data_IF_958618450097
#
_entry.id   IF_958618450097
#
_cell.length_a   1.000
_cell.length_b   1.000
_cell.length_c   1.000
_cell.angle_alpha   90.00
_cell.angle_beta   90.00
_cell.angle_gamma   90.00
#
_symmetry.space_group_name_H-M   'P 1'
#
loop_
_entity.id
_entity.type
_entity.pdbx_description
1 polymer ?
#
# COMPACT_ATOMS: atom_id res chain seq x y z
N UNK A 1 -23.82 31.62 -62.36
CA UNK A 1 -23.51 29.56 -61.11
C UNK A 1 -23.19 30.11 -59.91
N UNK A 2 -24.38 29.82 -58.40
CA UNK A 2 -24.62 28.90 -58.26
C UNK A 2 -23.52 28.71 -57.29
N UNK A 3 -23.76 28.98 -55.77
CA UNK A 3 -24.49 28.35 -54.47
C UNK A 3 -23.59 27.28 -53.81
N UNK A 4 -23.11 27.13 -52.90
CA UNK A 4 -24.03 27.25 -51.82
C UNK A 4 -22.93 27.67 -50.29
N UNK A 5 -23.28 28.39 -49.52
CA UNK A 5 -23.02 28.35 -48.07
C UNK A 5 -24.24 27.48 -47.21
N UNK A 6 -23.91 26.95 -46.16
CA UNK A 6 -24.83 26.19 -45.22
C UNK A 6 -24.37 27.30 -43.72
N UNK A 7 -25.21 27.52 -43.68
CA UNK A 7 -25.71 28.05 -42.44
C UNK A 7 -26.61 27.09 -41.86
N UNK A 8 -26.65 26.42 -40.57
CA UNK A 8 -26.84 25.47 -39.54
C UNK A 8 -27.47 26.43 -38.29
N UNK A 9 -28.92 26.83 -38.42
CA UNK A 9 -29.53 28.00 -37.27
C UNK A 9 -29.75 27.04 -35.88
N UNK A 10 -29.53 27.82 -34.80
CA UNK A 10 -30.57 26.97 -33.49
C UNK A 10 -31.75 27.40 -33.54
N UNK A 11 -32.91 26.28 -33.56
CA UNK A 11 -34.09 26.36 -33.23
C UNK A 11 -34.43 26.79 -32.02
N UNK A 12 -34.95 28.23 -31.82
CA UNK A 12 -36.01 28.54 -30.84
C UNK A 12 -37.36 28.50 -31.08
N UNK A 13 -37.86 27.31 -30.83
CA UNK A 13 -39.29 27.35 -31.25
C UNK A 13 -40.26 28.05 -29.46
N UNK A 14 -40.95 29.19 -30.11
CA UNK A 14 -41.61 30.00 -29.35
C UNK A 14 -43.38 29.03 -29.43
N UNK A 15 -43.80 28.98 -28.75
CA UNK A 15 -45.42 28.37 -28.27
C UNK A 15 -45.97 29.06 -27.14
N UNK A 16 -47.36 29.55 -28.09
CA UNK A 16 -47.97 30.62 -27.43
C UNK A 16 -49.05 30.50 -26.24
N UNK A 17 -49.21 31.78 -25.80
CA UNK A 17 -50.18 31.98 -24.31
C UNK A 17 -51.21 31.20 -23.70
N UNK A 18 -51.98 30.76 -23.11
CA UNK A 18 -53.26 30.70 -22.97
C UNK A 18 -53.21 30.74 -21.09
N UNK A 19 -54.23 31.23 -21.15
CA UNK A 19 -54.35 31.95 -19.35
C UNK A 19 -54.80 30.53 -18.76
N UNK A 20 -54.45 30.64 -17.49
CA UNK A 20 -54.59 29.84 -16.16
C UNK A 20 -53.74 29.55 -15.46
N UNK A 21 -54.57 30.10 -13.75
CA UNK A 21 -53.14 30.21 -12.76
C UNK A 21 -52.98 28.71 -12.61
N UNK A 22 -51.88 28.54 -11.85
CA UNK A 22 -51.71 27.61 -11.00
C UNK A 22 -49.40 27.97 -10.32
N UNK A 23 -48.97 27.37 -9.37
CA UNK A 23 -48.72 27.65 -8.48
C UNK A 23 -46.79 27.94 -8.28
N UNK A 24 -46.84 28.78 -7.95
CA UNK A 24 -45.37 29.72 -7.86
C UNK A 24 -44.19 28.57 -7.12
N UNK A 25 -44.33 27.14 -7.61
CA UNK A 25 -43.21 26.65 -7.45
C UNK A 25 -41.77 27.11 -8.17
N UNK A 26 -41.40 27.71 -7.67
CA UNK A 26 -39.51 27.65 -8.03
C UNK A 26 -38.89 26.67 -7.52
N UNK A 27 -39.22 25.73 -8.37
CA UNK A 27 -38.05 24.51 -8.47
C UNK A 27 -36.35 25.42 -9.06
N UNK A 28 -36.00 26.28 -7.49
CA UNK A 28 -34.29 26.11 -8.09
C UNK A 28 -33.69 25.17 -8.46
N UNK A 29 -33.68 24.69 -9.22
CA UNK A 29 -32.37 23.68 -10.17
C UNK A 29 -30.96 24.40 -9.37
N UNK A 30 -31.17 24.19 -8.39
CA UNK A 30 -29.41 24.73 -7.24
C UNK A 30 -28.35 23.01 -8.53
N UNK A 31 -27.67 23.82 -9.67
CA UNK A 31 -26.90 23.03 -10.16
C UNK A 31 -25.85 22.79 -8.77
N UNK A 32 -26.20 22.01 -8.12
CA UNK A 32 -24.79 21.42 -7.54
C UNK A 32 -23.83 20.77 -8.70
N UNK A 33 -23.00 21.81 -8.95
CA UNK A 33 -21.85 21.28 -9.84
C UNK A 33 -20.93 20.79 -8.64
N UNK A 34 -21.77 19.32 -7.54
CA UNK A 34 -20.60 18.47 -7.16
C UNK A 34 -19.71 18.12 -8.65
N UNK A 35 -18.36 19.08 -8.23
CA UNK A 35 -17.22 18.70 -8.67
C UNK A 35 -17.00 17.45 -8.28
N UNK A 36 -17.49 15.86 -8.59
CA UNK A 36 -16.89 15.03 -8.30
C UNK A 36 -15.57 15.34 -9.43
N UNK A 37 -14.60 15.24 -8.71
CA UNK A 37 -13.02 15.49 -9.22
C UNK A 37 -13.49 14.14 -8.38
N UNK A 38 -13.64 12.85 -9.16
CA UNK A 38 -12.69 11.28 -9.21
C UNK A 38 -11.34 12.25 -9.20
N UNK A 39 -11.02 12.44 -8.26
CA UNK A 39 -9.61 12.16 -8.04
C UNK A 39 -8.80 10.80 -7.37
N UNK A 40 -8.95 9.75 -8.74
CA UNK A 40 -8.27 8.69 -8.85
C UNK A 40 -7.07 8.70 -7.95
N UNK A 41 -7.54 8.93 -6.74
CA UNK A 41 -5.44 9.05 -6.18
C UNK A 41 -5.50 7.36 -6.37
N UNK A 42 -4.00 7.33 -6.97
CA UNK A 42 -3.02 6.11 -7.29
C UNK A 42 -2.18 6.44 -6.02
N UNK A 43 -1.86 4.60 -6.19
CA UNK A 43 -0.92 4.26 -5.10
C UNK A 43 0.26 4.96 -4.94
N UNK A 44 0.83 5.45 -6.41
CA UNK A 44 2.50 6.40 -6.01
C UNK A 44 2.18 7.86 -6.03
N UNK A 45 1.04 8.24 -5.56
CA UNK A 45 0.63 9.52 -4.91
C UNK A 45 0.43 9.42 -3.40
N UNK A 46 0.62 8.18 -2.31
CA UNK A 46 0.50 8.33 -1.12
C UNK A 46 1.73 8.59 -0.36
N UNK A 47 1.90 9.43 0.83
CA UNK A 47 3.07 9.53 1.30
C UNK A 47 3.33 7.97 2.05
N UNK A 48 4.65 7.04 1.76
CA UNK A 48 5.14 6.44 2.76
C UNK A 48 6.21 6.44 3.70
N UNK A 49 5.97 6.39 4.84
CA UNK A 49 6.60 6.67 6.09
C UNK A 49 6.38 5.95 7.39
N UNK A 50 7.38 5.68 7.55
CA UNK A 50 7.16 5.49 9.38
C UNK A 50 6.17 5.75 9.72
N UNK A 51 5.03 5.19 10.66
CA UNK A 51 4.30 5.83 11.52
C UNK A 51 4.53 7.05 12.72
N UNK A 52 3.69 8.01 12.20
CA UNK A 52 3.63 9.10 13.65
C UNK A 52 2.59 8.35 14.80
N UNK A 53 3.46 9.11 15.91
CA UNK A 53 2.29 8.82 17.07
C UNK A 53 0.64 9.52 16.73
N UNK A 54 0.26 10.39 15.75
CA UNK A 54 -0.76 10.88 15.27
C UNK A 54 -1.36 10.39 14.93
N UNK A 55 -0.91 8.97 13.62
CA UNK A 55 -1.30 8.09 13.07
C UNK A 55 -2.51 7.25 13.45
N UNK A 56 -3.47 7.06 13.03
CA UNK A 56 -4.79 6.14 13.43
C UNK A 56 -4.48 4.73 12.99
N UNK A 57 -3.69 3.75 12.96
CA UNK A 57 -3.19 2.53 12.80
C UNK A 57 -3.99 1.70 13.92
N UNK A 58 -5.01 1.02 12.90
CA UNK A 58 -6.34 0.07 13.74
C UNK A 58 -5.42 -1.26 14.04
N UNK A 59 -4.87 -1.79 14.73
CA UNK A 59 -4.18 -3.05 14.65
C UNK A 59 -5.25 -4.10 16.16
N UNK A 60 -5.43 -5.18 15.68
CA UNK A 60 -5.98 -6.54 16.95
C UNK A 60 -5.16 -6.62 17.66
N UNK A 61 -3.71 -6.96 18.04
CA UNK A 61 -2.38 -6.87 17.75
C UNK A 61 -0.99 -6.45 17.35
N UNK A 62 -0.19 -6.34 18.70
CA UNK A 62 1.16 -5.87 18.02
C UNK A 62 1.65 -7.49 17.92
N UNK A 63 2.58 -7.12 17.35
CA UNK A 63 3.64 -8.45 17.19
C UNK A 63 4.41 -8.53 18.34
N UNK A 64 5.66 -7.47 18.75
CA UNK A 64 6.46 -7.13 19.97
C UNK A 64 6.09 -5.49 20.12
N UNK A 65 6.82 -4.87 21.20
CA UNK A 65 6.52 -4.07 21.87
C UNK A 65 7.43 -3.33 21.25
N UNK A 66 8.67 -3.77 20.58
CA UNK A 66 9.35 -3.19 19.63
C UNK A 66 9.47 -3.19 18.40
N UNK A 67 8.51 -3.51 17.90
CA UNK A 67 7.89 -3.68 16.27
C UNK A 67 7.79 -2.28 15.74
N UNK A 68 7.43 -1.62 14.51
CA UNK A 68 7.29 -0.49 14.48
C UNK A 68 5.86 -0.77 13.17
N UNK A 69 5.94 0.87 12.69
CA UNK A 69 4.75 0.76 11.61
C UNK A 69 5.28 1.39 10.41
N UNK A 70 4.89 1.25 9.41
CA UNK A 70 5.14 1.48 8.19
C UNK A 70 3.72 1.88 7.44
N UNK A 71 3.50 3.08 6.78
CA UNK A 71 2.27 3.40 6.88
C UNK A 71 2.40 4.12 5.13
N UNK A 72 0.90 4.09 4.78
CA UNK A 72 0.66 4.48 3.29
C UNK A 72 -0.33 5.58 3.69
N UNK A 73 0.08 7.28 3.68
CA UNK A 73 -1.00 7.90 3.86
C UNK A 73 -1.51 9.02 2.97
N UNK A 74 -2.53 9.31 2.48
CA UNK A 74 -3.32 9.98 1.48
C UNK A 74 -3.05 11.70 2.09
N UNK A 75 -2.21 12.25 1.52
CA UNK A 75 -2.07 13.80 1.98
C UNK A 75 -3.00 14.43 1.49
N UNK A 76 -4.23 14.21 1.02
CA UNK A 76 -5.78 14.71 0.25
C UNK A 76 -6.95 14.32 1.12
N UNK A 77 -6.73 13.16 2.12
CA UNK A 77 -7.87 12.97 2.60
C UNK A 77 -8.49 13.83 3.76
N UNK A 78 -9.15 13.86 4.20
CA UNK A 78 -10.61 14.73 4.81
C UNK A 78 -9.60 14.11 6.65
N UNK A 79 -9.57 14.95 7.42
CA UNK A 79 -9.62 15.59 8.92
C UNK A 79 -9.86 14.27 9.30
N UNK A 80 -9.57 12.73 10.01
CA UNK A 80 -9.67 11.24 10.64
C UNK A 80 -9.14 10.43 10.11
N UNK A 81 -8.88 10.18 8.80
CA UNK A 81 -8.50 9.02 8.32
C UNK A 81 -7.40 8.92 7.39
N UNK A 82 -6.32 9.89 7.33
CA UNK A 82 -5.34 9.68 6.42
C UNK A 82 -4.70 8.80 5.85
N UNK A 83 -4.95 7.58 6.71
CA UNK A 83 -4.03 5.97 6.36
C UNK A 83 -4.77 5.25 5.88
N UNK A 84 -3.98 5.05 4.26
CA UNK A 84 -4.83 4.62 3.40
C UNK A 84 -4.01 2.72 3.55
N UNK A 85 -3.12 2.59 4.66
CA UNK A 85 -3.06 1.31 4.67
C UNK A 85 -1.77 1.12 5.86
N UNK A 86 -1.04 -0.22 6.74
CA UNK A 86 -0.02 -0.09 6.98
C UNK A 86 0.43 -1.31 7.09
N UNK A 87 1.48 -1.45 7.54
CA UNK A 87 2.12 -2.72 7.88
C UNK A 87 3.27 -2.75 8.94
N UNK A 88 3.16 -3.84 9.51
CA UNK A 88 3.92 -4.15 10.59
C UNK A 88 5.49 -4.91 9.94
N UNK A 89 6.77 -4.59 11.05
CA UNK A 89 7.71 -5.04 10.63
C UNK A 89 8.88 -4.82 12.20
N UNK A 90 9.50 -5.77 12.27
CA UNK A 90 10.57 -5.75 13.00
C UNK A 90 12.18 -5.76 12.82
N UNK A 91 12.84 -5.70 13.44
CA UNK A 91 14.37 -6.32 12.97
C UNK A 91 14.51 -7.18 13.61
N UNK A 92 15.47 -8.38 13.11
CA UNK A 92 15.81 -9.66 14.23
C UNK A 92 17.01 -10.03 13.34
N UNK A 93 18.10 -10.18 14.19
CA UNK A 93 19.15 -10.41 14.26
C UNK A 93 19.41 -12.21 14.70
N UNK A 94 19.83 -13.03 13.48
CA UNK A 94 20.12 -14.28 13.81
C UNK A 94 21.47 -14.60 13.72
N UNK A 95 22.74 -15.49 14.94
CA UNK A 95 23.47 -15.92 14.77
C UNK A 95 23.83 -16.80 13.42
N UNK A 96 24.88 -16.93 12.81
CA UNK A 96 25.09 -17.41 11.35
C UNK A 96 24.23 -17.08 10.53
N UNK A 97 22.95 -16.56 10.84
CA UNK A 97 21.74 -16.26 9.62
C UNK A 97 21.76 -14.31 9.27
N UNK A 98 22.37 -13.51 9.94
CA UNK A 98 22.61 -12.35 9.68
C UNK A 98 21.51 -11.59 10.24
N UNK A 99 21.18 -10.27 9.66
CA UNK A 99 20.34 -9.19 10.54
C UNK A 99 19.04 -9.06 9.05
N UNK A 100 17.99 -9.17 9.23
CA UNK A 100 16.75 -9.04 9.00
C UNK A 100 15.77 -7.87 8.97
N UNK A 101 15.02 -8.06 8.04
CA UNK A 101 13.48 -7.26 8.66
C UNK A 101 12.26 -8.05 8.55
N UNK A 102 11.87 -8.31 9.64
CA UNK A 102 10.80 -9.87 9.47
C UNK A 102 9.24 -8.63 8.84
N UNK A 103 8.66 -8.93 8.18
CA UNK A 103 7.32 -8.05 8.15
C UNK A 103 5.98 -9.04 8.47
N UNK A 104 5.78 -8.75 9.42
CA UNK A 104 4.47 -9.80 9.95
C UNK A 104 2.97 -9.35 9.31
N UNK A 105 2.56 -7.57 9.35
CA UNK A 105 1.42 -7.58 9.24
C UNK A 105 0.89 -6.65 7.87
N UNK A 106 0.79 -6.82 6.87
CA UNK A 106 0.08 -6.06 6.04
C UNK A 106 -1.33 -5.81 5.97
N UNK A 107 -1.92 -4.49 6.09
CA UNK A 107 -3.58 -4.00 5.82
C UNK A 107 -3.26 -3.42 5.36
N UNK A 108 -4.61 -2.99 4.41
CA UNK A 108 -5.09 -1.72 3.46
C UNK A 108 -6.40 -1.47 3.71
N UNK A 109 -6.72 -0.49 3.71
CA UNK A 109 -8.14 0.03 4.28
C UNK A 109 -9.05 -0.46 2.66
N UNK A 110 -10.09 -0.74 3.04
CA UNK A 110 -10.99 -1.33 2.44
C UNK A 110 -11.83 -0.74 0.92
N UNK A 111 -11.68 0.34 1.06
CA UNK A 111 -11.44 1.34 -0.27
C UNK A 111 -10.04 2.05 -1.08
N UNK A 112 -8.99 1.08 -0.35
CA UNK A 112 -7.74 1.32 -1.03
C UNK A 112 -7.36 -0.01 -1.69
N UNK A 113 -8.26 -1.07 -1.57
CA UNK A 113 -7.61 -1.86 -1.67
C UNK A 113 -7.92 -2.55 -3.23
N UNK A 114 -6.77 -3.27 -3.82
CA UNK A 114 -6.32 -3.60 -5.32
C UNK A 114 -6.29 -2.35 -5.68
N UNK A 115 -5.97 -1.35 -5.05
CA UNK A 115 -5.08 0.20 -5.77
C UNK A 115 -3.36 0.02 -6.16
N UNK A 116 -2.65 -1.04 -5.28
CA UNK A 116 -1.70 -1.18 -5.44
C UNK A 116 -0.78 -0.56 -4.14
N UNK A 117 -1.56 -0.47 -3.35
CA UNK A 117 -0.88 0.22 -2.21
C UNK A 117 0.01 -0.42 -1.19
N UNK A 118 -0.64 -2.08 -1.04
CA UNK A 118 0.21 -3.17 -0.50
C UNK A 118 1.80 -2.76 -1.18
N UNK A 119 1.19 -3.14 -2.38
CA UNK A 119 3.02 -3.31 -3.40
C UNK A 119 3.80 -2.44 -3.23
N UNK A 120 3.50 -1.56 -3.11
CA UNK A 120 4.09 -0.40 -3.17
C UNK A 120 4.62 0.11 -1.54
N UNK A 121 3.78 -0.05 -0.56
CA UNK A 121 3.88 0.19 1.00
C UNK A 121 5.51 -0.70 1.33
N UNK A 122 5.61 -2.24 0.31
CA UNK A 122 6.18 -3.19 0.89
C UNK A 122 7.70 -2.67 0.57
N UNK A 123 6.89 -1.88 -0.77
CA UNK A 123 8.74 -1.77 -2.12
C UNK A 123 9.74 -0.27 -1.34
N UNK A 124 8.46 0.55 -0.89
CA UNK A 124 8.97 1.75 -0.27
C UNK A 124 9.51 0.79 1.39
N UNK A 125 8.98 0.26 2.05
CA UNK A 125 9.46 -0.14 3.38
C UNK A 125 10.97 -1.05 3.04
N UNK A 126 11.08 -1.56 2.07
CA UNK A 126 12.08 -2.46 1.47
C UNK A 126 13.29 -1.44 1.38
N UNK A 127 12.93 -0.90 0.38
CA UNK A 127 14.04 0.64 0.00
C UNK A 127 14.39 1.42 1.27
N UNK A 128 13.93 1.77 2.09
CA UNK A 128 13.73 2.19 3.46
C UNK A 128 15.19 1.91 3.94
N UNK A 129 14.48 0.74 4.16
CA UNK A 129 15.42 -0.32 5.09
C UNK A 129 17.12 -0.37 4.33
N UNK A 130 17.15 -0.92 3.38
CA UNK A 130 18.54 -0.90 2.58
C UNK A 130 19.23 0.17 2.74
N UNK A 131 18.63 1.41 2.25
CA UNK A 131 18.85 2.77 2.72
C UNK A 131 19.60 3.39 4.03
N UNK A 132 18.76 2.99 5.19
CA UNK A 132 18.81 3.18 6.60
C UNK A 132 20.01 2.20 6.86
N UNK A 133 20.14 0.89 6.55
CA UNK A 133 20.60 -0.35 7.73
C UNK A 133 21.11 -0.82 6.23
N UNK A 134 22.25 -0.84 5.56
CA UNK A 134 23.36 -1.58 4.20
C UNK A 134 23.36 -2.70 4.66
N UNK A 135 24.12 -3.25 6.15
CA UNK A 135 24.34 -4.28 6.54
C UNK A 135 23.04 -5.14 6.19
N UNK A 136 21.87 -4.93 6.55
CA UNK A 136 20.24 -5.93 6.53
C UNK A 136 20.45 -7.11 5.16
N UNK A 137 20.49 -8.15 5.32
CA UNK A 137 20.73 -9.20 4.34
C UNK A 137 19.59 -8.97 3.45
N UNK A 138 17.95 -8.96 3.58
CA UNK A 138 17.06 -8.96 3.67
C UNK A 138 15.78 -8.91 4.16
N UNK A 139 14.66 -9.08 4.11
CA UNK A 139 13.75 -9.34 4.61
C UNK A 139 12.91 -10.39 4.43
N UNK A 140 12.22 -11.17 5.16
CA UNK A 140 11.41 -12.15 5.14
C UNK A 140 10.02 -11.80 5.86
N UNK A 141 9.11 -12.99 5.20
CA UNK A 141 7.43 -12.96 5.74
C UNK A 141 7.04 -14.68 5.82
N UNK A 142 5.61 -14.78 6.35
CA UNK A 142 4.88 -15.87 6.36
C UNK A 142 3.69 -15.70 6.21
N UNK A 143 3.05 -16.45 5.10
CA UNK A 143 1.70 -16.25 4.30
C UNK A 143 0.94 -17.96 5.25
N UNK A 144 -0.07 -17.59 4.94
CA UNK A 144 -1.15 -18.81 5.49
C UNK A 144 -1.29 -19.16 4.16
N UNK A 145 -1.27 -20.44 3.37
CA UNK A 145 -1.26 -21.31 2.36
C UNK A 145 -3.08 -21.28 1.98
N UNK A 146 -3.75 -20.96 3.05
CA UNK A 146 -4.89 -20.86 2.32
C UNK A 146 -5.71 -19.63 2.52
N UNK A 147 -5.03 -18.61 2.33
CA UNK A 147 -5.49 -16.94 2.11
C UNK A 147 -6.05 -17.11 0.55
N UNK A 148 -7.73 -17.30 1.19
CA UNK A 148 -8.01 -16.87 -0.16
C UNK A 148 -7.98 -15.80 -1.21
N UNK A 149 -7.17 -14.82 -0.95
CA UNK A 149 -6.37 -13.85 -1.57
C UNK A 149 -5.53 -13.65 -2.03
N UNK A 150 -4.59 -15.14 -1.62
CA UNK A 150 -3.04 -15.75 -1.53
C UNK A 150 -2.17 -14.24 -2.51
N UNK A 151 -1.94 -13.68 -1.34
CA UNK A 151 -0.79 -12.56 -1.36
C UNK A 151 0.43 -12.93 -1.91
N UNK A 152 0.77 -14.35 -2.31
CA UNK A 152 2.05 -15.12 -2.60
C UNK A 152 2.51 -14.72 -3.59
N UNK A 153 1.47 -14.22 -4.89
CA UNK A 153 1.74 -13.98 -5.73
C UNK A 153 2.12 -12.52 -5.82
N UNK A 154 1.60 -11.74 -4.90
CA UNK A 154 1.80 -10.62 -4.57
C UNK A 154 3.68 -10.11 -4.82
N UNK A 155 4.06 -10.78 -3.49
CA UNK A 155 5.49 -11.06 -3.06
C UNK A 155 6.12 -11.69 -3.75
N UNK A 156 6.24 -12.36 -4.97
CA UNK A 156 6.77 -13.25 -6.15
C UNK A 156 7.29 -11.53 -6.71
N UNK A 157 5.73 -11.06 -7.30
CA UNK A 157 6.23 -9.84 -8.16
C UNK A 157 6.86 -8.82 -7.48
N UNK A 158 6.77 -8.80 -5.81
CA UNK A 158 8.02 -7.82 -5.44
C UNK A 158 9.43 -8.22 -5.20
N UNK A 159 9.90 -9.50 -6.08
CA UNK A 159 11.14 -10.12 -5.67
C UNK A 159 11.43 -10.77 -4.37
N UNK A 160 10.21 -11.32 -4.06
CA UNK A 160 10.41 -12.12 -2.65
C UNK A 160 10.56 -13.57 -3.66
N UNK A 161 11.59 -14.72 -2.79
CA UNK A 161 11.93 -15.85 -3.03
C UNK A 161 10.85 -16.97 -1.92
N UNK A 162 10.07 -18.27 -2.94
CA UNK A 162 9.74 -19.06 -1.29
C UNK A 162 11.02 -19.78 -0.76
N UNK A 163 10.91 -19.88 0.14
CA UNK A 163 11.55 -20.85 0.89
C UNK A 163 11.31 -22.20 1.74
N UNK A 164 10.15 -22.07 1.95
CA UNK A 164 9.72 -23.41 2.41
C UNK A 164 8.34 -23.32 3.39
N UNK A 165 7.87 -24.32 3.37
CA UNK A 165 6.86 -24.32 4.53
C UNK A 165 6.72 -24.42 5.76
N UNK A 166 6.59 -23.92 6.91
CA UNK A 166 5.89 -24.76 8.26
C UNK A 166 4.76 -25.13 8.39
N UNK A 167 4.41 -25.49 9.52
CA UNK A 167 3.19 -26.34 9.46
C UNK A 167 2.13 -25.34 9.41
N UNK A 168 1.87 -24.09 9.29
CA UNK A 168 0.91 -23.36 9.48
C UNK A 168 1.10 -22.27 8.50
N UNK A 169 2.12 -21.84 7.53
CA UNK A 169 2.92 -20.77 7.05
C UNK A 169 3.34 -21.27 5.53
N UNK A 170 3.58 -20.33 4.38
CA UNK A 170 4.18 -20.57 3.47
C UNK A 170 5.95 -19.62 3.69
N UNK A 171 6.70 -19.87 4.04
CA UNK A 171 7.64 -18.79 4.05
C UNK A 171 8.29 -18.11 2.92
N UNK A 172 8.38 -16.51 2.92
CA UNK A 172 9.14 -16.14 1.56
C UNK A 172 10.09 -14.89 2.56
N UNK A 173 11.60 -14.74 1.23
CA UNK A 173 12.37 -14.38 1.73
C UNK A 173 12.84 -12.83 0.57
N UNK A 174 13.04 -11.99 0.08
CA UNK A 174 14.03 -10.80 -0.27
C UNK A 174 15.18 -10.75 0.03
N UNK A 175 15.79 -10.67 -0.68
CA UNK A 175 17.74 -10.49 -0.50
C UNK A 175 17.88 -8.96 -1.01
N UNK A 176 18.32 -8.51 -0.81
CA UNK A 176 18.88 -6.97 -0.60
C UNK A 176 20.21 -6.63 -2.06
N UNK A 177 20.75 -8.00 -2.36
CA UNK A 177 21.68 -8.26 -2.57
C UNK A 177 21.22 -8.67 -4.42
N UNK A 178 20.12 -8.87 -4.52
CA UNK A 178 19.57 -9.67 -5.52
C UNK A 178 19.09 -8.11 -7.10
N UNK A 179 18.93 -9.22 -7.95
CA UNK A 179 18.73 -8.39 -9.04
C UNK A 179 17.80 -7.55 -9.09
N UNK A 180 16.45 -8.00 -8.03
CA UNK A 180 15.71 -7.26 -8.03
C UNK A 180 15.42 -6.08 -7.00
N UNK A 181 15.98 -5.78 -6.02
CA UNK A 181 17.14 -4.85 -4.96
C UNK A 181 17.14 -3.23 -5.98
N UNK A 182 18.11 -3.87 -7.32
CA UNK A 182 17.99 -3.15 -8.61
C UNK A 182 17.52 -2.00 -8.73
N UNK A 183 15.65 -2.77 -8.43
CA UNK A 183 14.55 -1.77 -8.91
C UNK A 183 14.14 -0.79 -7.70
N UNK A 184 14.75 -1.17 -6.45
CA UNK A 184 14.19 -0.62 -5.29
C UNK A 184 13.80 1.46 -5.57
N UNK A 185 13.38 1.92 -5.41
CA UNK A 185 12.84 3.52 -4.99
C UNK A 185 14.50 3.90 -4.69
N UNK A 186 14.52 5.04 -4.45
CA UNK A 186 15.94 5.75 -4.16
C UNK A 186 15.82 6.65 -3.26
N UNK A 187 14.73 6.97 -2.59
CA UNK A 187 14.01 8.22 -1.93
C UNK A 187 15.10 7.90 -0.65
N UNK A 188 15.06 8.84 0.05
CA UNK A 188 15.98 9.12 1.53
C UNK A 188 15.19 8.78 2.63
N UNK A 189 15.57 7.74 3.44
CA UNK A 189 14.92 7.88 4.90
C UNK A 189 15.33 9.14 5.82
N UNK A 190 14.62 8.96 6.31
CA UNK A 190 15.03 10.37 7.72
C UNK A 190 16.11 10.07 8.41
N UNK A 191 16.83 11.26 8.79
CA UNK A 191 18.46 10.79 9.37
C UNK A 191 17.88 10.36 11.27
N UNK A 192 16.60 10.18 11.48
CA UNK A 192 16.71 9.78 12.91
C UNK A 192 15.77 9.00 12.75
N UNK A 193 15.86 7.75 13.01
CA UNK A 193 15.03 6.54 13.47
C UNK A 193 15.75 5.64 14.92
N UNK A 194 15.42 5.23 15.67
CA UNK A 194 15.64 4.46 16.28
C UNK A 194 15.53 3.09 15.86
N UNK A 195 16.52 1.82 15.24
CA UNK A 195 16.25 0.58 15.15
C UNK A 195 15.62 -0.48 16.31
N UNK A 196 14.32 -0.93 15.95
CA UNK A 196 13.92 -1.61 17.24
C UNK A 196 15.27 -2.09 17.56
N UNK A 197 15.39 -3.12 18.96
CA UNK A 197 16.71 -3.95 19.13
C UNK A 197 15.98 -4.94 19.91
N UNK A 198 15.31 -6.02 19.30
CA UNK A 198 14.64 -7.04 20.02
C UNK A 198 15.43 -8.29 20.16
N UNK A 199 15.82 -8.53 20.93
CA UNK A 199 16.43 -10.33 21.92
C UNK A 199 15.85 -11.09 21.78
N UNK A 200 14.31 -11.17 21.57
CA UNK A 200 13.15 -12.26 21.65
C UNK A 200 12.87 -13.12 20.39
N UNK A 201 13.42 -14.72 20.38
CA UNK A 201 13.28 -15.56 19.97
C UNK A 201 12.32 -15.45 19.27
N UNK A 202 11.74 -15.03 17.38
CA UNK A 202 10.63 -15.40 17.42
C UNK A 202 11.26 -16.98 17.04
N UNK A 203 10.56 -17.95 17.59
CA UNK A 203 10.45 -19.00 17.56
C UNK A 203 9.37 -19.89 16.64
N UNK A 204 10.30 -19.54 15.26
CA UNK A 204 10.10 -20.46 14.16
C UNK A 204 10.44 -21.53 14.34
N UNK A 205 9.98 -22.68 14.59
CA UNK A 205 11.06 -24.04 14.48
C UNK A 205 11.43 -24.38 13.08
N UNK A 206 11.29 -23.87 12.17
CA UNK A 206 11.19 -23.90 10.86
C UNK A 206 11.88 -22.52 10.88
N UNK A 207 12.84 -21.58 11.38
CA UNK A 207 13.59 -20.91 10.49
C UNK A 207 14.87 -21.19 9.60
N UNK A 208 15.16 -22.78 9.79
CA UNK A 208 16.37 -23.48 9.17
C UNK A 208 15.75 -23.37 7.93
N UNK A 209 14.21 -23.50 7.21
CA UNK A 209 13.32 -24.01 5.88
C UNK A 209 13.86 -22.53 5.38
N UNK A 210 14.20 -21.40 6.13
CA UNK A 210 13.77 -19.96 5.92
C UNK A 210 14.79 -19.69 5.11
N UNK A 211 16.25 -20.19 5.72
CA UNK A 211 17.72 -19.59 5.51
C UNK A 211 18.71 -20.54 4.65
N UNK A 212 18.40 -21.65 5.07
CA UNK A 212 19.17 -22.93 4.70
C UNK A 212 18.93 -22.99 3.15
N UNK A 213 20.40 -22.88 2.44
CA UNK A 213 20.32 -23.50 1.13
C UNK A 213 19.58 -24.46 0.98
N UNK A 214 18.55 -24.62 -0.26
CA UNK A 214 17.83 -25.71 -0.81
C UNK A 214 19.11 -26.81 -1.62
N UNK A 215 19.46 -27.65 -0.63
CA UNK A 215 20.23 -28.79 -1.36
C UNK A 215 20.01 -29.00 -3.14
N UNK A 216 20.26 -29.39 -3.96
CA UNK A 216 19.80 -30.00 -5.33
C UNK A 216 19.83 -31.11 -5.00
N UNK A 217 17.68 -31.52 -4.97
CA UNK A 217 17.78 -32.39 -5.17
C UNK A 217 18.16 -33.27 -6.71
#
# INVERSE_FOLDING_TARGET
MAVADIMLTPAITNLLLFGGSLPWTLLAIRSRTQQDTNLIVNATQLDYRCALPSDNVTRIERLTDDSADFVAVDPTAAEGEPVAGSLEYALISRENYGEWVYIDAVDVRKDWRRKGVATQMIKQLLAYMKKGWPELDGAFLLVEPLNPNSPQNLYKRIGFVYKGKSAHYDGFAFYFDSSSADNLPTDLPPTAMRLPTTNDYFVVDTLHDLFDPVEPK
#
